data_IF_946843736452
#
_entry.id   IF_946843736452
#
_cell.length_a   1.000
_cell.length_b   1.000
_cell.length_c   1.000
_cell.angle_alpha   90.00
_cell.angle_beta   90.00
_cell.angle_gamma   90.00
#
_symmetry.space_group_name_H-M   'P 1'
#
loop_
_entity.id
_entity.type
_entity.pdbx_description
1 polymer ?
#
# COMPACT_ATOMS: atom_id res chain seq x y z
N UNK A 1 6.39 -13.72 -3.91
CA UNK A 1 5.26 -14.73 -2.83
C UNK A 1 5.17 -15.76 -3.39
N UNK A 2 5.24 -16.70 -2.86
CA UNK A 2 4.68 -18.37 -3.17
C UNK A 2 2.88 -18.27 -3.08
N UNK A 3 2.02 -19.17 -3.16
CA UNK A 3 0.66 -19.22 -3.14
C UNK A 3 0.19 -19.10 -1.92
N UNK A 4 0.86 -19.59 -0.95
CA UNK A 4 0.23 -19.79 0.48
C UNK A 4 0.61 -18.66 0.99
N UNK A 5 1.36 -17.66 0.75
CA UNK A 5 1.69 -16.28 1.21
C UNK A 5 0.68 -15.22 0.72
N UNK A 6 0.61 -15.74 -0.76
CA UNK A 6 -0.15 -14.65 -1.26
C UNK A 6 -1.90 -14.80 -0.64
N UNK A 7 -2.03 -16.51 -0.50
CA UNK A 7 -3.50 -16.47 0.45
C UNK A 7 -3.61 -15.91 1.24
N UNK A 8 -2.57 -15.68 2.48
CA UNK A 8 -2.56 -15.16 4.03
C UNK A 8 -2.71 -13.67 3.29
N UNK A 9 -2.02 -13.27 2.53
CA UNK A 9 -2.14 -11.21 2.52
C UNK A 9 -3.42 -11.46 1.68
N UNK A 10 -4.27 -12.45 0.86
CA UNK A 10 -5.02 -12.20 0.50
C UNK A 10 -6.61 -12.06 1.30
N UNK A 11 -6.23 -13.28 2.17
CA UNK A 11 -7.36 -12.82 3.36
C UNK A 11 -7.50 -12.17 4.14
N UNK A 12 -6.13 -11.68 4.37
CA UNK A 12 -5.94 -10.01 5.37
C UNK A 12 -6.57 -8.71 4.80
N UNK A 13 -6.45 -8.65 3.67
CA UNK A 13 -6.95 -7.75 2.59
C UNK A 13 -8.46 -7.90 2.25
N UNK A 14 -8.86 -8.79 2.29
CA UNK A 14 -9.98 -9.35 1.92
C UNK A 14 -10.96 -9.01 3.06
N UNK A 15 -9.98 -9.50 4.78
CA UNK A 15 -11.06 -9.01 6.32
C UNK A 15 -10.74 -7.32 6.04
N UNK A 16 -10.10 -6.74 5.86
CA UNK A 16 -9.93 -5.67 6.46
C UNK A 16 -10.53 -4.91 5.13
N UNK A 17 -10.66 -5.11 4.31
CA UNK A 17 -11.57 -4.99 2.97
C UNK A 17 -13.02 -5.49 2.17
N UNK A 18 -14.05 -5.29 2.36
CA UNK A 18 -14.84 -6.63 1.99
C UNK A 18 -15.13 -6.51 0.65
N UNK A 19 -15.27 -5.17 0.11
CA UNK A 19 -15.13 -4.79 -1.51
C UNK A 19 -14.05 -5.35 -2.29
N UNK A 20 -12.74 -5.48 -1.42
CA UNK A 20 -11.64 -6.13 -2.68
C UNK A 20 -10.77 -4.76 -3.00
N UNK A 21 -11.09 -3.72 -2.67
CA UNK A 21 -10.28 -2.54 -3.51
C UNK A 21 -10.04 -1.85 -1.99
N UNK A 22 -9.08 -1.27 -1.74
CA UNK A 22 -8.56 -0.22 -0.87
C UNK A 22 -8.48 0.93 -1.37
N UNK A 23 -9.78 2.04 -1.19
CA UNK A 23 -9.82 3.32 -1.05
C UNK A 23 -8.67 3.85 -0.30
N UNK A 24 -8.70 5.68 -1.18
CA UNK A 24 -7.85 6.20 0.22
C UNK A 24 -8.55 6.96 1.75
N UNK A 25 -9.65 6.68 1.75
CA UNK A 25 -10.45 6.94 3.24
C UNK A 25 -10.29 5.29 3.81
N UNK A 26 -11.04 4.45 3.07
CA UNK A 26 -9.90 2.89 3.82
C UNK A 26 -8.89 3.08 4.40
N UNK A 27 -8.06 3.49 3.23
CA UNK A 27 -6.54 3.25 3.90
C UNK A 27 -5.91 4.67 4.95
N UNK A 28 -6.69 5.86 5.22
CA UNK A 28 -6.79 6.44 5.84
C UNK A 28 -7.11 5.88 7.17
N UNK A 29 -8.36 5.56 7.10
CA UNK A 29 -8.82 4.43 8.57
C UNK A 29 -7.81 3.73 9.32
N UNK A 30 -7.30 2.71 8.74
CA UNK A 30 -6.29 1.54 9.02
C UNK A 30 -5.27 2.29 9.86
N UNK A 31 -4.86 3.70 8.98
CA UNK A 31 -3.44 4.18 9.47
C UNK A 31 -4.08 5.24 11.24
N UNK A 32 -4.99 5.49 10.42
CA UNK A 32 -5.52 6.20 12.31
C UNK A 32 -5.83 5.64 13.72
N UNK A 33 -5.66 3.95 13.43
CA UNK A 33 -5.57 3.18 14.95
C UNK A 33 -4.21 3.75 15.15
N UNK A 34 -2.95 3.87 14.31
CA UNK A 34 -1.77 4.27 15.42
C UNK A 34 -2.06 5.00 16.36
N UNK A 35 -1.53 4.85 17.27
CA UNK A 35 -1.94 5.43 18.73
C UNK A 35 -1.52 6.79 19.13
N UNK A 36 -0.37 7.44 18.06
CA UNK A 36 0.22 8.93 18.37
C UNK A 36 0.45 9.85 17.38
N UNK A 37 -0.73 9.67 16.53
CA UNK A 37 -0.34 10.81 15.87
C UNK A 37 -1.12 10.92 14.59
N UNK A 38 -1.55 12.45 13.93
CA UNK A 38 -2.32 12.54 13.11
C UNK A 38 -1.61 11.89 11.76
N UNK A 39 -1.55 10.60 11.26
CA UNK A 39 -1.13 9.87 10.06
C UNK A 39 -1.52 9.92 8.82
N UNK A 40 -2.60 10.94 8.70
CA UNK A 40 -3.74 11.13 7.25
C UNK A 40 -2.77 11.66 5.98
N UNK A 41 -1.90 12.40 6.43
CA UNK A 41 -1.20 13.05 5.30
C UNK A 41 -0.25 11.71 4.70
N UNK A 42 0.71 10.95 5.90
CA UNK A 42 1.19 9.64 5.46
C UNK A 42 0.82 8.82 4.93
N UNK A 43 -0.48 8.73 5.48
CA UNK A 43 -1.32 7.53 4.95
C UNK A 43 -1.67 8.33 3.42
N UNK A 44 -2.03 9.37 3.28
CA UNK A 44 -2.38 9.79 1.90
C UNK A 44 -1.26 9.36 0.77
N UNK A 45 0.24 9.94 1.22
CA UNK A 45 1.10 9.59 0.33
C UNK A 45 1.64 7.86 0.22
N UNK A 46 1.57 7.52 1.23
CA UNK A 46 1.32 5.80 0.93
C UNK A 46 0.49 5.53 0.22
N UNK A 47 -0.55 5.90 -0.12
CA UNK A 47 -1.98 5.51 -0.66
C UNK A 47 -1.53 5.50 -2.65
N UNK A 48 -1.25 7.26 -2.33
CA UNK A 48 -0.27 7.55 -3.97
C UNK A 48 0.85 6.40 -4.28
N UNK A 49 1.90 6.04 -3.32
CA UNK A 49 2.87 5.00 -3.82
C UNK A 49 2.40 3.45 -3.93
N UNK A 50 1.12 3.33 -3.64
CA UNK A 50 0.72 2.02 -3.79
C UNK A 50 -0.41 1.89 -5.02
N UNK A 51 -0.76 3.32 -5.65
CA UNK A 51 -1.50 3.53 -6.21
C UNK A 51 -0.93 3.38 -7.65
N UNK A 52 -0.14 3.00 -8.21
CA UNK A 52 0.64 3.29 -9.46
C UNK A 52 0.07 3.52 -10.72
N UNK A 53 -1.25 3.18 -10.80
CA UNK A 53 -2.53 3.16 -11.85
C UNK A 53 -2.93 4.63 -12.01
N UNK A 54 -2.95 5.35 -10.68
CA UNK A 54 -3.48 6.48 -10.25
C UNK A 54 -4.86 6.58 -10.40
N UNK A 55 -5.51 5.53 -9.83
CA UNK A 55 -7.02 5.08 -10.64
C UNK A 55 -8.02 5.19 -9.30
N UNK A 56 -7.10 5.51 -8.21
CA UNK A 56 -7.95 6.39 -7.09
C UNK A 56 -8.22 4.75 -5.90
N UNK A 57 -7.77 3.76 -6.25
CA UNK A 57 -8.34 2.59 -5.93
C UNK A 57 -7.10 1.57 -6.09
N UNK A 58 -6.38 0.86 -4.76
CA UNK A 58 -5.68 0.16 -4.69
C UNK A 58 -5.73 -1.31 -4.41
N UNK A 59 -5.71 -1.91 -5.33
CA UNK A 59 -6.09 -3.54 -5.72
C UNK A 59 -5.22 -4.29 -5.02
N UNK A 60 -5.38 -5.81 -4.84
CA UNK A 60 -4.74 -6.51 -4.12
C UNK A 60 -3.18 -6.78 -4.88
N UNK A 61 -3.76 -6.84 -6.05
CA UNK A 61 -2.27 -6.51 -6.92
C UNK A 61 -1.33 -5.58 -7.15
N UNK A 62 -2.10 -4.52 -7.26
CA UNK A 62 -1.05 -3.23 -6.41
C UNK A 62 -0.69 -3.49 -5.17
N UNK A 63 -1.10 -4.14 -4.24
CA UNK A 63 -0.78 -3.99 -3.00
C UNK A 63 0.73 -5.62 -2.99
N UNK A 64 0.38 -6.17 -3.63
CA UNK A 64 1.22 -7.24 -3.58
C UNK A 64 2.36 -7.15 -4.37
N UNK A 65 1.99 -6.61 -5.48
CA UNK A 65 3.51 -5.85 -6.06
C UNK A 65 4.34 -4.84 -5.08
N UNK A 66 3.86 -3.94 -4.43
CA UNK A 66 4.59 -2.64 -3.88
C UNK A 66 5.49 -3.54 -2.31
N UNK A 67 4.66 -4.49 -2.06
CA UNK A 67 5.11 -5.05 -0.92
C UNK A 67 6.23 -6.24 -1.54
N UNK A 68 6.30 -6.74 -2.31
CA UNK A 68 7.43 -7.82 -2.96
C UNK A 68 8.31 -6.63 -3.43
N UNK A 69 8.38 -5.43 -3.25
CA UNK A 69 10.09 -4.94 -3.63
C UNK A 69 9.83 -4.04 -2.23
N UNK A 70 9.14 -3.88 -1.77
CA UNK A 70 9.24 -3.52 -0.24
C UNK A 70 10.29 -4.50 1.00
N UNK A 71 10.14 -6.10 0.52
CA UNK A 71 10.15 -6.99 1.28
C UNK A 71 11.33 -7.83 0.68
N UNK A 72 11.57 -8.13 -0.64
CA UNK A 72 12.40 -8.83 -1.64
C UNK A 72 12.73 -7.90 -2.92
N UNK A 73 12.78 -6.45 -2.64
CA UNK A 73 13.35 -5.65 -4.07
C UNK A 73 15.10 -5.56 -3.62
N UNK A 74 15.62 -5.27 -4.11
CA UNK A 74 16.82 -5.13 -4.33
C UNK A 74 16.83 -3.63 -3.63
N UNK A 75 18.11 -3.13 -3.43
CA UNK A 75 17.84 -1.77 -2.83
C UNK A 75 17.99 -0.52 -3.77
N UNK A 76 18.24 -0.73 -4.95
CA UNK A 76 17.78 0.42 -5.95
C UNK A 76 16.24 0.17 -5.95
N UNK A 77 15.77 -0.68 -6.34
CA UNK A 77 13.79 -0.88 -6.39
C UNK A 77 13.86 -0.16 -4.99
N UNK A 78 14.29 -0.55 -3.98
CA UNK A 78 13.78 0.19 -2.74
C UNK A 78 13.93 1.83 -2.60
N UNK A 79 14.39 1.76 -3.09
CA UNK A 79 15.58 3.33 -2.93
C UNK A 79 14.54 4.22 -4.01
N UNK A 80 13.91 3.53 -5.14
CA UNK A 80 13.18 4.00 -6.62
C UNK A 80 11.68 4.06 -5.55
N UNK A 81 11.15 3.12 -5.36
CA UNK A 81 9.93 2.92 -4.58
C UNK A 81 10.09 4.14 -3.34
N UNK A 82 11.03 4.55 -2.65
CA UNK A 82 10.97 5.31 -1.65
C UNK A 82 11.13 6.76 -2.35
N UNK A 83 11.83 6.81 -3.08
CA UNK A 83 12.10 8.08 -3.87
C UNK A 83 10.18 8.53 -4.37
N UNK A 84 9.97 7.67 -5.01
CA UNK A 84 8.14 7.42 -5.32
C UNK A 84 7.49 8.21 -4.62
N UNK A 85 7.69 7.70 -3.34
CA UNK A 85 7.00 7.90 -1.86
C UNK A 85 6.87 9.56 -1.63
N UNK A 86 8.37 9.95 -1.79
CA UNK A 86 8.74 11.31 -1.18
C UNK A 86 8.39 12.37 -2.33
N UNK A 87 8.17 11.53 -3.81
CA UNK A 87 8.02 12.61 -5.38
C UNK A 87 6.32 13.02 -5.11
N UNK A 88 5.83 13.77 -4.16
CA UNK A 88 4.54 14.04 -3.70
C UNK A 88 4.28 15.03 -5.02
N UNK A 89 5.15 15.68 -5.83
CA UNK A 89 4.62 16.64 -7.01
C UNK A 89 5.06 16.82 -8.43
N UNK A 90 4.48 14.92 -8.66
CA UNK A 90 4.96 14.83 -10.19
C UNK A 90 3.94 15.81 -10.88
#
# INVERSE_FOLDING_TARGET
FNKRELQVLYRGFKNECPSGVVNEDTFKQIYSQFPHGDASMYAHYLFNAFDAAQSGSVKFEDFVAALSVLLRGTIHEKLRWTFNLYDINK
#
